data_IF_670622827669
#
_entry.id   IF_670622827669
#
_cell.length_a   1.000
_cell.length_b   1.000
_cell.length_c   1.000
_cell.angle_alpha   90.00
_cell.angle_beta   90.00
_cell.angle_gamma   90.00
#
_symmetry.space_group_name_H-M   'P 1'
#
loop_
_entity.id
_entity.type
_entity.pdbx_description
1 polymer ?
#
# COMPACT_ATOMS: atom_id res chain seq x y z
N UNK A 1 -7.31 -70.66 -17.85
CA UNK A 1 -6.80 -69.43 -18.30
C UNK A 1 -6.19 -68.29 -17.74
N UNK A 2 -4.89 -67.70 -18.06
CA UNK A 2 -4.94 -66.69 -17.30
C UNK A 2 -4.35 -66.00 -18.29
N UNK A 3 -5.02 -64.30 -18.07
CA UNK A 3 -5.23 -63.41 -19.32
C UNK A 3 -4.17 -62.34 -18.35
N UNK A 4 -2.81 -62.52 -19.87
CA UNK A 4 -1.64 -61.52 -19.58
C UNK A 4 -2.10 -59.86 -20.57
N UNK A 5 -2.11 -59.15 -19.36
CA UNK A 5 -2.55 -57.57 -20.27
C UNK A 5 -1.11 -56.93 -20.01
N UNK A 6 -0.40 -56.80 -21.73
CA UNK A 6 0.74 -55.92 -21.63
C UNK A 6 -0.26 -54.18 -21.99
N UNK A 7 0.71 -53.65 -21.33
CA UNK A 7 0.43 -52.08 -21.19
C UNK A 7 1.70 -51.68 -22.17
N UNK A 8 0.94 -51.17 -23.34
CA UNK A 8 2.11 -50.20 -24.47
C UNK A 8 1.82 -48.99 -23.81
N UNK A 9 3.49 -48.35 -23.69
CA UNK A 9 3.52 -46.96 -23.04
C UNK A 9 2.71 -45.78 -24.15
N UNK A 10 2.52 -45.19 -24.03
CA UNK A 10 2.15 -43.72 -24.52
C UNK A 10 2.78 -42.28 -23.66
N UNK A 11 3.86 -41.98 -24.09
CA UNK A 11 4.26 -40.64 -24.01
C UNK A 11 3.38 -39.39 -23.96
N UNK A 12 2.96 -39.21 -23.42
CA UNK A 12 1.69 -37.70 -23.29
C UNK A 12 2.21 -36.60 -22.72
N UNK A 13 3.03 -35.37 -22.89
CA UNK A 13 3.29 -34.61 -22.65
C UNK A 13 2.23 -34.14 -21.71
N UNK A 14 2.89 -34.06 -20.05
CA UNK A 14 1.91 -32.74 -19.45
C UNK A 14 2.22 -31.17 -19.77
N UNK A 15 1.43 -30.79 -20.26
CA UNK A 15 0.69 -29.43 -20.89
C UNK A 15 0.32 -29.01 -19.36
N UNK A 16 1.28 -28.06 -18.04
CA UNK A 16 0.31 -27.90 -17.13
C UNK A 16 -0.68 -26.52 -17.32
N UNK A 17 -1.99 -26.48 -17.38
CA UNK A 17 -2.46 -24.99 -17.17
C UNK A 17 -2.07 -24.34 -16.20
N UNK A 18 -1.30 -22.85 -16.73
CA UNK A 18 -0.97 -21.96 -16.48
C UNK A 18 -1.82 -21.73 -15.20
N UNK A 19 -1.18 -21.35 -13.87
CA UNK A 19 -1.83 -20.54 -12.59
C UNK A 19 -3.14 -19.69 -13.24
N UNK A 20 -4.64 -19.83 -13.23
CA UNK A 20 -5.26 -19.02 -12.31
C UNK A 20 -4.70 -17.92 -11.41
N UNK A 21 -4.30 -16.59 -11.56
CA UNK A 21 -4.56 -16.12 -10.21
C UNK A 21 -5.73 -15.95 -9.18
N UNK A 22 -5.53 -16.73 -8.50
CA UNK A 22 -6.81 -16.86 -7.12
C UNK A 22 -6.80 -15.60 -6.52
N UNK A 23 -7.19 -14.65 -6.63
CA UNK A 23 -7.19 -12.90 -6.06
C UNK A 23 -8.82 -13.83 -4.94
N UNK A 24 -7.69 -13.76 -3.75
CA UNK A 24 -8.20 -13.91 -2.56
C UNK A 24 -8.64 -12.24 -1.95
N UNK A 25 -9.99 -12.78 -2.43
CA UNK A 25 -10.97 -11.32 -1.76
C UNK A 25 -11.23 -12.06 -0.27
N UNK A 26 -10.48 -11.92 0.35
CA UNK A 26 -10.95 -12.01 1.65
C UNK A 26 -12.32 -11.03 2.01
N UNK A 27 -13.45 -12.35 1.87
CA UNK A 27 -15.17 -11.99 2.22
C UNK A 27 -15.25 -11.27 3.85
N UNK A 28 -15.39 -10.08 4.01
CA UNK A 28 -15.90 -9.27 4.79
C UNK A 28 -16.88 -10.34 5.38
N UNK A 29 -17.18 -11.43 6.28
CA UNK A 29 -18.35 -11.29 6.65
C UNK A 29 -19.51 -11.04 7.34
N UNK A 30 -20.53 -10.56 6.28
CA UNK A 30 -21.38 -10.06 6.49
C UNK A 30 -22.05 -10.88 7.38
N UNK A 31 -22.25 -10.19 8.55
CA UNK A 31 -22.97 -10.35 9.16
C UNK A 31 -24.86 -10.15 9.23
N UNK A 32 -25.51 -11.56 8.46
CA UNK A 32 -26.78 -11.04 8.62
C UNK A 32 -27.91 -11.72 9.76
N UNK A 33 -28.42 -10.72 10.61
CA UNK A 33 -29.26 -11.27 12.09
C UNK A 33 -30.65 -11.35 11.42
N UNK A 34 -31.08 -12.89 11.67
CA UNK A 34 -32.54 -13.15 11.54
C UNK A 34 -33.79 -12.40 10.42
N UNK A 35 -34.08 -13.67 9.66
CA UNK A 35 -35.42 -14.25 9.08
C UNK A 35 -36.45 -13.18 8.73
N UNK A 36 -36.02 -13.40 6.70
CA UNK A 36 -37.04 -13.85 6.09
C UNK A 36 -36.51 -13.21 4.77
N UNK A 37 -36.59 -14.51 4.11
CA UNK A 37 -35.95 -15.09 2.98
C UNK A 37 -36.05 -14.31 1.69
N UNK A 38 -36.05 -13.03 1.43
CA UNK A 38 -36.53 -12.35 0.28
C UNK A 38 -35.01 -12.22 -0.71
N UNK A 39 -34.55 -13.09 -1.44
CA UNK A 39 -33.33 -12.95 -2.71
C UNK A 39 -32.62 -11.40 -2.38
N UNK A 40 -31.86 -11.96 -1.52
CA UNK A 40 -30.47 -10.76 -1.78
C UNK A 40 -29.90 -11.51 -3.08
N UNK A 41 -30.00 -11.14 -4.11
CA UNK A 41 -29.53 -11.73 -5.07
C UNK A 41 -28.01 -10.90 -5.43
N UNK A 42 -27.09 -11.68 -5.20
CA UNK A 42 -25.25 -11.05 -5.19
C UNK A 42 -25.25 -10.63 -7.27
N UNK A 43 -26.24 -9.47 -7.32
CA UNK A 43 -25.15 -9.49 -8.73
C UNK A 43 -23.27 -9.07 -8.15
N UNK A 44 -22.96 -9.90 -8.29
CA UNK A 44 -21.52 -9.93 -8.36
C UNK A 44 -20.79 -9.10 -9.38
N UNK A 45 -21.14 -7.95 -9.10
CA UNK A 45 -19.96 -6.46 -9.44
C UNK A 45 -18.82 -6.61 -9.70
N UNK A 46 -18.31 -7.74 -10.50
CA UNK A 46 -16.27 -7.81 -10.99
C UNK A 46 -16.18 -6.83 -11.79
N UNK A 47 -16.22 -5.54 -10.59
CA UNK A 47 -15.54 -4.07 -11.31
C UNK A 47 -13.86 -5.33 -11.10
N UNK A 48 -13.39 -4.96 -12.40
CA UNK A 48 -11.98 -5.86 -12.88
C UNK A 48 -11.34 -4.74 -12.72
N UNK A 49 -10.92 -4.05 -11.30
CA UNK A 49 -9.87 -2.98 -11.32
C UNK A 49 -8.95 -3.45 -11.48
N UNK A 50 -7.85 -3.04 -12.81
CA UNK A 50 -6.80 -3.48 -13.23
C UNK A 50 -5.43 -3.03 -12.21
N UNK A 51 -5.62 -3.46 -11.39
CA UNK A 51 -4.46 -3.30 -9.79
C UNK A 51 -3.32 -4.60 -10.16
N UNK A 52 -2.25 -3.64 -10.37
CA UNK A 52 -0.90 -4.67 -10.03
C UNK A 52 -0.49 -4.62 -8.59
N UNK A 53 -0.13 -5.91 -8.11
CA UNK A 53 0.26 -6.04 -7.09
C UNK A 53 1.46 -6.67 -6.92
N UNK A 54 2.72 -6.52 -5.85
CA UNK A 54 4.20 -7.11 -5.73
C UNK A 54 4.19 -6.98 -4.27
N UNK A 55 4.45 -8.23 -4.01
CA UNK A 55 5.20 -7.96 -2.35
C UNK A 55 6.54 -8.24 -2.00
N UNK A 56 6.89 -7.07 -1.12
CA UNK A 56 8.12 -6.66 -1.08
C UNK A 56 8.49 -7.05 0.05
N UNK A 57 9.80 -8.26 0.16
CA UNK A 57 9.88 -9.07 1.48
C UNK A 57 11.16 -7.86 2.39
N UNK A 58 10.82 -7.38 3.28
CA UNK A 58 11.71 -7.21 4.72
C UNK A 58 12.99 -8.54 4.74
N UNK A 59 14.49 -8.10 4.90
CA UNK A 59 15.39 -8.69 5.77
C UNK A 59 15.14 -8.43 6.77
N UNK A 60 15.11 -9.61 7.90
CA UNK A 60 14.62 -9.28 9.50
C UNK A 60 15.58 -8.33 9.55
N UNK A 61 16.98 -7.72 9.67
CA UNK A 61 18.28 -7.50 10.21
C UNK A 61 18.57 -5.84 10.33
N UNK A 62 17.49 -5.24 9.84
CA UNK A 62 16.94 -3.90 9.71
C UNK A 62 15.65 -3.42 10.27
N UNK A 63 15.64 -3.08 11.70
CA UNK A 63 14.44 -3.15 12.46
C UNK A 63 13.30 -2.05 12.36
N UNK A 64 12.89 -2.08 10.93
CA UNK A 64 11.30 -1.23 10.53
C UNK A 64 10.86 -1.65 9.30
N UNK A 65 11.41 -2.78 8.49
CA UNK A 65 10.58 -3.30 7.20
C UNK A 65 10.17 -4.17 7.03
N UNK A 66 8.56 -4.07 7.70
CA UNK A 66 7.66 -5.22 7.54
C UNK A 66 7.33 -5.65 5.79
N UNK A 67 6.70 -6.43 5.54
CA UNK A 67 6.36 -7.50 4.62
C UNK A 67 5.70 -5.98 3.95
N UNK A 68 6.03 -5.22 2.65
CA UNK A 68 5.07 -4.53 1.96
C UNK A 68 5.05 -5.11 0.63
N UNK A 69 3.80 -4.41 0.38
CA UNK A 69 2.71 -4.87 -0.71
C UNK A 69 2.48 -3.13 -1.54
N UNK A 70 2.87 -3.09 -2.60
CA UNK A 70 2.53 -2.24 -3.78
C UNK A 70 1.53 -2.43 -4.41
N UNK A 71 0.69 -1.32 -4.98
CA UNK A 71 -0.18 -1.62 -6.75
C UNK A 71 -0.42 0.03 -6.70
N UNK A 72 -0.81 -0.86 -8.23
CA UNK A 72 -0.85 0.82 -8.92
C UNK A 72 -2.20 0.80 -9.39
N UNK A 73 -3.01 1.64 -9.61
CA UNK A 73 -4.01 1.72 -10.55
C UNK A 73 -3.64 3.24 -11.39
N UNK A 74 -3.49 2.43 -12.44
CA UNK A 74 -3.63 3.69 -13.55
C UNK A 74 -4.55 4.46 -13.82
N UNK A 75 -6.19 3.27 -13.74
CA UNK A 75 -7.33 4.10 -14.11
C UNK A 75 -7.87 5.43 -13.20
N UNK A 76 -7.62 5.06 -12.15
CA UNK A 76 -7.34 6.35 -11.08
C UNK A 76 -6.81 7.21 -10.76
N UNK A 77 -5.36 6.77 -11.78
CA UNK A 77 -4.66 7.74 -11.12
C UNK A 77 -3.79 7.71 -9.51
N UNK A 78 -3.88 5.86 -8.97
CA UNK A 78 -3.37 6.33 -7.35
C UNK A 78 -2.73 4.83 -7.45
N UNK A 79 -1.66 4.95 -6.35
CA UNK A 79 -0.95 4.37 -5.74
C UNK A 79 -1.04 3.94 -4.66
N UNK A 80 -0.91 2.34 -3.77
CA UNK A 80 -1.12 2.05 -2.27
C UNK A 80 0.01 1.34 -2.35
N UNK A 81 0.66 1.61 -1.22
CA UNK A 81 1.79 1.13 -0.33
C UNK A 81 1.33 0.27 1.00
N UNK A 82 1.18 -0.71 1.58
CA UNK A 82 0.89 -1.30 2.78
C UNK A 82 1.77 -1.69 2.93
N UNK A 83 2.40 -1.71 4.15
CA UNK A 83 3.64 -2.23 5.27
C UNK A 83 2.86 -2.80 6.29
N UNK A 84 2.98 -4.86 6.28
CA UNK A 84 2.36 -5.56 7.24
C UNK A 84 3.62 -5.96 8.44
N UNK A 85 3.40 -4.94 9.42
CA UNK A 85 4.78 -5.07 10.69
C UNK A 85 4.14 -5.28 12.02
N UNK A 86 2.98 -5.94 11.91
CA UNK A 86 2.19 -5.77 13.04
C UNK A 86 1.85 -4.73 13.58
N UNK A 87 2.16 -4.44 15.08
CA UNK A 87 1.79 -3.19 15.67
C UNK A 87 1.87 -1.83 14.94
N UNK A 88 2.92 -1.86 13.87
CA UNK A 88 4.11 -1.28 13.04
C UNK A 88 3.58 -0.80 12.01
N UNK A 89 2.08 -1.40 11.64
CA UNK A 89 1.42 -1.19 9.88
C UNK A 89 0.89 -0.05 9.78
N UNK A 90 1.26 0.35 8.42
CA UNK A 90 0.66 1.36 8.32
C UNK A 90 0.34 0.91 6.31
N UNK A 91 -0.69 1.91 6.03
CA UNK A 91 -1.09 2.01 4.74
C UNK A 91 -0.71 3.51 4.26
N UNK A 92 0.20 3.73 3.43
CA UNK A 92 0.40 4.72 2.14
C UNK A 92 -0.57 4.97 1.16
N UNK A 93 -1.34 6.01 0.71
CA UNK A 93 -1.93 5.64 -0.28
C UNK A 93 -1.60 7.20 -0.89
N UNK A 94 -0.98 7.44 -2.49
CA UNK A 94 -0.49 8.66 -2.84
C UNK A 94 -1.30 9.03 -4.37
N UNK A 95 -2.25 10.00 -4.23
CA UNK A 95 -2.91 10.26 -5.60
C UNK A 95 -2.72 11.36 -6.04
N UNK A 96 -2.27 11.24 -7.16
CA UNK A 96 -1.91 12.11 -8.42
C UNK A 96 -2.55 13.01 -9.55
N UNK A 97 -3.54 12.68 -8.72
CA UNK A 97 -5.05 13.49 -9.58
C UNK A 97 -4.94 15.21 -8.94
N UNK A 98 -5.00 14.52 -7.23
CA UNK A 98 -4.95 16.19 -6.43
C UNK A 98 -3.35 16.74 -5.80
N UNK A 99 -2.42 16.02 -6.30
CA UNK A 99 -1.03 15.74 -5.92
C UNK A 99 -0.53 15.63 -3.85
N UNK A 100 -1.83 14.39 -3.43
CA UNK A 100 -1.78 14.01 -1.97
C UNK A 100 -1.39 12.74 -1.77
N UNK A 101 -0.50 12.80 -0.95
CA UNK A 101 -0.41 11.71 -0.48
C UNK A 101 -0.69 11.20 1.30
N UNK A 102 -1.56 9.98 1.58
CA UNK A 102 -1.49 9.98 2.84
C UNK A 102 -1.18 8.81 3.59
N UNK A 103 -0.74 8.63 4.87
CA UNK A 103 -0.36 7.48 5.04
C UNK A 103 -1.27 7.42 6.57
N UNK A 104 -1.64 6.43 6.49
CA UNK A 104 -2.70 5.61 8.17
C UNK A 104 -1.52 4.74 8.86
N UNK A 105 -1.86 4.80 10.18
CA UNK A 105 -1.17 4.62 11.13
C UNK A 105 -1.90 3.81 11.84
N UNK A 106 -2.17 2.44 12.09
CA UNK A 106 -3.00 1.22 12.39
C UNK A 106 -2.81 1.40 13.89
N UNK A 107 -1.91 1.25 14.47
CA UNK A 107 -1.09 1.08 15.93
C UNK A 107 -1.59 2.73 16.71
N UNK A 108 -1.78 3.58 15.66
CA UNK A 108 -2.02 5.06 16.05
C UNK A 108 -3.36 5.63 15.83
N UNK A 109 -3.78 4.73 15.41
CA UNK A 109 -5.08 5.19 14.70
C UNK A 109 -5.41 6.81 14.27
N UNK A 110 -4.25 7.10 13.32
CA UNK A 110 -4.13 8.09 12.86
C UNK A 110 -4.13 8.29 11.78
N UNK A 111 -4.14 9.41 10.63
CA UNK A 111 -4.11 9.62 9.26
C UNK A 111 -4.01 11.20 8.71
N UNK A 112 -2.43 10.96 8.25
CA UNK A 112 -1.34 11.79 7.85
C UNK A 112 -1.63 12.17 6.34
N UNK A 113 -1.73 13.49 5.92
CA UNK A 113 -1.57 13.78 4.72
C UNK A 113 -0.82 15.02 4.09
N UNK A 114 0.01 14.95 3.28
CA UNK A 114 0.69 15.74 2.99
C UNK A 114 0.72 16.05 1.41
N UNK A 115 1.21 16.86 0.84
CA UNK A 115 1.43 16.90 -0.66
C UNK A 115 2.93 16.22 -0.93
N UNK A 116 2.64 15.92 -2.32
CA UNK A 116 3.70 15.04 -2.59
C UNK A 116 4.65 16.09 -3.37
N UNK A 117 5.79 15.90 -2.89
CA UNK A 117 7.23 16.49 -3.82
C UNK A 117 7.35 16.07 -4.75
N UNK A 118 6.64 15.95 -5.78
CA UNK A 118 7.53 15.63 -7.62
C UNK A 118 8.40 15.82 -8.08
N UNK A 119 9.79 16.39 -7.20
CA UNK A 119 11.01 16.05 -7.27
C UNK A 119 11.93 15.11 -6.79
N UNK A 120 11.04 13.82 -5.78
CA UNK A 120 11.63 13.11 -5.14
C UNK A 120 10.57 11.90 -5.10
N UNK A 121 9.39 12.31 -5.38
CA UNK A 121 8.25 10.68 -5.55
C UNK A 121 8.30 10.60 -6.69
N UNK A 122 8.22 9.45 -6.86
CA UNK A 122 8.39 8.55 -8.03
C UNK A 122 6.58 9.09 -8.96
N UNK A 123 6.76 9.30 -9.91
CA UNK A 123 5.66 9.66 -11.28
C UNK A 123 5.28 7.90 -11.17
N UNK A 124 3.39 8.04 -11.22
CA UNK A 124 2.87 6.66 -11.09
C UNK A 124 3.29 5.84 -12.79
N UNK A 125 3.61 6.04 -13.67
CA UNK A 125 4.36 5.72 -14.96
C UNK A 125 5.59 4.80 -14.26
N UNK A 126 6.36 5.49 -13.42
CA UNK A 126 7.95 5.18 -12.96
C UNK A 126 7.17 4.18 -11.83
N UNK A 127 6.26 4.35 -11.15
CA UNK A 127 6.28 3.29 -10.14
C UNK A 127 5.83 1.63 -10.79
N UNK A 128 4.76 1.99 -12.00
CA UNK A 128 4.23 0.64 -12.24
C UNK A 128 4.89 -0.02 -13.66
N UNK A 129 6.18 0.62 -13.88
CA UNK A 129 7.26 0.24 -14.52
C UNK A 129 7.96 -0.62 -13.83
N UNK A 130 8.36 0.09 -12.38
CA UNK A 130 9.23 -1.02 -11.34
C UNK A 130 8.80 -2.28 -10.55
N UNK A 131 7.06 -2.06 -10.89
CA UNK A 131 6.24 -2.88 -10.55
C UNK A 131 6.39 -4.43 -11.21
N UNK A 132 6.00 -3.83 -12.81
CA UNK A 132 5.75 -4.42 -13.69
C UNK A 132 7.39 -5.30 -14.21
N UNK A 133 8.45 -4.55 -13.66
CA UNK A 133 10.24 -5.22 -14.18
C UNK A 133 10.25 -6.08 -12.68
N UNK A 134 9.12 -6.61 -11.43
CA UNK A 134 10.01 -6.43 -10.20
C UNK A 134 11.01 -5.77 -9.14
N UNK A 135 11.38 -4.44 -10.05
CA UNK A 135 12.56 -4.05 -9.39
C UNK A 135 12.30 -3.73 -8.24
N UNK A 136 11.25 -4.07 -7.66
CA UNK A 136 11.46 -3.83 -6.29
C UNK A 136 11.10 -4.77 -5.25
N UNK A 137 11.39 -5.57 -5.73
CA UNK A 137 11.85 -7.11 -4.91
C UNK A 137 13.49 -7.48 -5.50
N UNK A 138 14.18 -7.82 -4.26
CA UNK A 138 15.37 -8.05 -4.24
C UNK A 138 15.98 -7.40 -3.10
N UNK A 139 17.13 -7.15 -3.49
CA UNK A 139 18.37 -6.46 -2.49
C UNK A 139 18.26 -4.62 -2.59
N UNK A 140 17.95 -4.16 -1.73
CA UNK A 140 17.70 -2.66 -2.18
C UNK A 140 18.70 -2.22 -3.14
N UNK A 141 18.42 -0.79 -4.14
CA UNK A 141 19.21 -0.83 -5.07
C UNK A 141 20.62 -0.72 -4.70
N UNK A 142 21.42 -1.23 -5.91
CA UNK A 142 22.60 -1.03 -5.74
C UNK A 142 22.80 0.52 -5.92
N UNK A 143 22.86 1.39 -5.09
CA UNK A 143 22.51 2.61 -5.66
C UNK A 143 22.28 3.47 -4.45
N UNK A 144 22.61 5.03 -4.33
CA UNK A 144 22.58 6.10 -3.40
C UNK A 144 21.84 5.64 -2.39
N UNK A 145 21.78 5.87 -1.18
CA UNK A 145 20.11 5.74 -0.08
C UNK A 145 19.11 6.42 -0.41
N UNK A 146 18.06 5.82 -0.43
CA UNK A 146 16.94 6.51 -0.36
C UNK A 146 16.91 8.01 -0.29
N UNK A 147 16.28 8.68 -0.87
CA UNK A 147 16.17 10.20 -0.81
C UNK A 147 14.85 10.36 1.09
N UNK A 148 15.62 11.38 1.37
CA UNK A 148 14.43 11.20 2.56
C UNK A 148 13.59 12.95 2.87
N UNK A 149 12.47 12.26 2.60
CA UNK A 149 11.28 13.48 2.64
C UNK A 149 11.05 14.08 4.29
N UNK A 150 10.79 15.41 5.24
CA UNK A 150 10.75 15.05 5.84
C UNK A 150 9.57 16.07 6.77
N UNK A 151 8.69 15.83 7.14
CA UNK A 151 7.16 16.76 7.30
C UNK A 151 6.68 16.84 8.43
N UNK A 152 6.46 18.06 8.48
CA UNK A 152 6.08 19.34 10.16
C UNK A 152 4.28 18.16 9.88
N UNK A 153 3.65 17.75 10.90
CA UNK A 153 2.73 17.76 11.06
C UNK A 153 1.41 18.59 12.05
N UNK A 154 0.70 19.32 11.35
CA UNK A 154 -0.09 20.18 11.68
C UNK A 154 -0.98 19.75 13.03
N UNK A 155 -1.16 20.41 14.32
CA UNK A 155 -1.77 20.04 15.74
C UNK A 155 -3.22 19.60 14.99
N UNK A 156 -3.62 20.28 14.39
CA UNK A 156 -5.11 20.94 13.75
C UNK A 156 -5.80 20.21 12.86
N UNK A 157 -7.03 19.53 13.42
CA UNK A 157 -7.31 18.08 12.67
C UNK A 157 -7.84 18.88 11.14
N UNK A 158 -7.80 18.23 10.17
CA UNK A 158 -8.80 18.26 9.04
C UNK A 158 -10.25 18.24 9.21
N UNK A 159 -11.05 19.33 9.34
CA UNK A 159 -12.65 19.15 10.04
C UNK A 159 -13.41 18.91 8.28
N UNK A 160 -13.12 18.93 7.20
CA UNK A 160 -13.71 18.25 6.40
C UNK A 160 -12.86 17.22 4.82
N UNK A 161 -12.71 15.89 5.38
CA UNK A 161 -11.90 15.17 4.20
C UNK A 161 -12.45 15.65 2.95
N UNK A 162 -13.77 16.11 2.40
CA UNK A 162 -14.06 15.73 1.38
C UNK A 162 -12.89 16.58 0.34
N UNK A 163 -12.23 17.76 0.76
CA UNK A 163 -11.73 18.40 0.22
C UNK A 163 -10.17 17.82 0.39
N UNK A 164 -10.08 16.48 0.56
CA UNK A 164 -8.69 15.66 0.53
C UNK A 164 -8.87 14.89 -0.99
N UNK A 165 -9.64 15.02 -1.63
CA UNK A 165 -10.16 13.92 -2.83
C UNK A 165 -10.82 12.65 -2.18
N UNK A 166 -11.68 12.01 -3.00
CA UNK A 166 -12.07 10.74 -2.50
C UNK A 166 -11.86 9.67 -2.16
N UNK A 167 -10.20 9.10 -2.91
CA UNK A 167 -9.56 8.40 -2.37
C UNK A 167 -8.88 8.30 -0.74
N UNK A 168 -8.21 9.54 -0.76
CA UNK A 168 -7.62 9.61 0.87
C UNK A 168 -9.10 9.75 1.48
N UNK A 169 -9.99 10.50 1.59
CA UNK A 169 -11.59 10.66 2.16
C UNK A 169 -11.64 9.33 2.87
N UNK A 170 -11.96 8.39 1.73
CA UNK A 170 -12.42 6.90 2.11
C UNK A 170 -11.05 6.29 3.14
N UNK A 171 -9.92 6.49 2.50
CA UNK A 171 -9.13 5.85 3.37
C UNK A 171 -8.97 6.16 5.14
N UNK A 172 -9.34 7.75 4.84
CA UNK A 172 -9.08 7.82 6.36
C UNK A 172 -10.06 8.15 7.54
N UNK A 173 -11.66 8.03 6.50
CA UNK A 173 -13.00 8.27 7.12
C UNK A 173 -12.93 7.27 8.27
N UNK A 174 -13.24 8.57 9.63
CA UNK A 174 -13.79 7.99 10.92
C UNK A 174 -12.09 7.98 11.87
N UNK A 175 -11.15 8.70 11.09
CA UNK A 175 -10.02 8.58 11.96
C UNK A 175 -9.18 10.16 11.62
N UNK A 176 -8.95 10.22 13.11
CA UNK A 176 -8.36 11.51 13.11
C UNK A 176 -7.17 11.64 12.06
N UNK A 177 -7.53 13.15 11.50
CA UNK A 177 -6.61 13.05 10.09
C UNK A 177 -6.02 14.37 10.70
N UNK A 178 -4.35 14.74 9.72
CA UNK A 178 -4.05 15.87 9.89
C UNK A 178 -2.86 16.00 8.71
N UNK A 179 -3.33 17.48 8.45
CA UNK A 179 -2.36 18.04 7.27
C UNK A 179 -1.08 17.64 7.85
N UNK A 180 0.29 17.90 6.94
CA UNK A 180 1.95 17.91 7.09
C UNK A 180 2.39 19.13 6.44
N UNK A 181 3.05 19.14 6.53
CA UNK A 181 4.14 20.17 5.37
C UNK A 181 5.27 19.97 5.31
N UNK A 182 5.89 19.91 4.42
CA UNK A 182 7.32 19.87 4.01
C UNK A 182 8.36 20.56 4.66
N UNK A 183 9.49 19.73 5.40
CA UNK A 183 10.64 20.83 5.80
C UNK A 183 11.95 21.03 5.05
N UNK A 184 11.88 21.80 4.87
CA UNK A 184 13.26 22.15 3.41
C UNK A 184 14.57 22.65 4.18
N UNK A 185 15.44 22.40 3.95
CA UNK A 185 16.90 22.78 3.75
C UNK A 185 17.18 22.98 5.49
N UNK A 186 17.99 23.90 6.15
CA UNK A 186 18.21 24.33 7.55
C UNK A 186 17.25 23.81 8.87
N UNK A 187 15.79 24.08 8.39
CA UNK A 187 14.62 23.79 9.34
C UNK A 187 14.49 22.41 10.05
N UNK A 188 15.25 21.46 8.78
CA UNK A 188 15.44 20.15 9.40
C UNK A 188 16.45 19.80 10.68
N UNK A 189 17.39 20.72 10.93
CA UNK A 189 18.02 21.04 12.23
C UNK A 189 17.42 21.43 13.22
N UNK A 190 15.76 21.87 13.44
CA UNK A 190 15.12 22.44 14.82
C UNK A 190 13.90 21.17 15.14
N UNK A 191 13.62 20.27 14.10
CA UNK A 191 13.08 19.64 14.43
C UNK A 191 12.90 18.47 15.97
N UNK A 192 13.01 19.21 17.12
CA UNK A 192 13.26 18.32 18.44
C UNK A 192 11.69 17.43 18.71
N UNK A 193 10.77 17.16 18.00
CA UNK A 193 9.78 16.57 17.86
C UNK A 193 9.79 14.81 18.29
N UNK A 194 8.95 13.90 18.27
CA UNK A 194 9.03 12.28 17.95
C UNK A 194 8.42 12.69 16.56
N UNK A 195 9.06 11.36 15.91
CA UNK A 195 9.21 11.33 14.32
C UNK A 195 8.61 9.78 14.38
N UNK A 196 7.99 9.83 13.63
CA UNK A 196 7.11 8.31 12.43
C UNK A 196 8.40 8.24 11.67
N UNK A 197 8.95 7.08 10.85
CA UNK A 197 9.92 7.48 9.16
C UNK A 197 8.67 5.82 9.18
N UNK A 198 8.77 5.97 7.56
CA UNK A 198 8.28 5.10 7.05
C UNK A 198 9.17 4.82 5.97
N UNK A 199 9.89 3.70 5.56
CA UNK A 199 10.32 3.65 4.57
C UNK A 199 9.82 2.86 3.89
N UNK A 200 9.73 3.59 2.37
CA UNK A 200 8.93 3.28 1.51
C UNK A 200 9.61 2.64 0.38
N UNK A 201 9.29 1.04 -0.17
CA UNK A 201 9.42 0.38 -1.39
C UNK A 201 11.59 0.70 -1.35
N UNK A 202 11.54 0.81 -0.24
CA UNK A 202 13.20 1.25 -0.66
C UNK A 202 14.02 2.65 -1.58
N UNK A 203 12.86 3.49 -1.82
CA UNK A 203 13.31 4.11 -2.94
C UNK A 203 12.98 5.64 -2.21
N UNK A 204 12.45 5.45 -0.96
CA UNK A 204 12.12 7.02 -0.29
C UNK A 204 11.82 6.32 1.29
N UNK A 205 12.40 7.40 2.11
CA UNK A 205 12.10 7.80 3.45
C UNK A 205 11.39 8.98 3.36
N UNK A 206 10.42 8.60 4.42
CA UNK A 206 8.96 9.68 4.71
C UNK A 206 9.33 9.34 6.17
N UNK A 207 9.55 10.64 6.87
CA UNK A 207 9.49 11.39 8.42
C UNK A 207 8.86 12.09 8.73
N UNK A 208 7.27 11.80 9.48
CA UNK A 208 6.48 12.57 10.29
C UNK A 208 6.76 13.06 11.24
N UNK A 209 7.00 14.52 11.99
CA UNK A 209 7.43 14.78 13.20
C UNK A 209 6.34 15.99 13.77
N UNK A 210 6.56 15.74 15.19
CA UNK A 210 5.17 16.87 15.55
C UNK A 210 5.90 16.37 16.85
N UNK A 211 5.53 17.96 17.50
CA UNK A 211 6.21 18.12 18.80
C UNK A 211 4.97 18.01 19.79
N UNK A 212 3.67 17.47 19.67
CA UNK A 212 2.49 17.94 20.54
C UNK A 212 1.61 16.45 20.20
N UNK A 213 1.93 15.67 18.88
CA UNK A 213 1.28 14.93 18.26
C UNK A 213 1.87 13.39 18.38
N UNK A 214 1.40 12.92 19.62
CA UNK A 214 2.12 11.65 20.02
C UNK A 214 2.42 10.30 18.96
N UNK A 215 2.88 9.39 18.29
CA UNK A 215 3.19 8.83 17.08
C UNK A 215 3.60 7.91 17.91
#
# INVERSE_FOLDING_TARGET
MKLTIVFAGLLGVFLTPALASSVSIKLFKVYCPNAFAKKCGIKSLSISHKFQEINIGGNSNSGASGQQSVSVNNEHNVANVDNNNGWDSWNALWDYNTDLAAIRLFGKKKCIVHRMNKNVMPSLQTLDTLVKEKKLQGKGPEGPPPKGLMYSVNPEEVKDLNKLGKPIANMCRGIPTYMAEEIEGASLFFTSGKCFSADILWILNISYCSSTVEY
#
